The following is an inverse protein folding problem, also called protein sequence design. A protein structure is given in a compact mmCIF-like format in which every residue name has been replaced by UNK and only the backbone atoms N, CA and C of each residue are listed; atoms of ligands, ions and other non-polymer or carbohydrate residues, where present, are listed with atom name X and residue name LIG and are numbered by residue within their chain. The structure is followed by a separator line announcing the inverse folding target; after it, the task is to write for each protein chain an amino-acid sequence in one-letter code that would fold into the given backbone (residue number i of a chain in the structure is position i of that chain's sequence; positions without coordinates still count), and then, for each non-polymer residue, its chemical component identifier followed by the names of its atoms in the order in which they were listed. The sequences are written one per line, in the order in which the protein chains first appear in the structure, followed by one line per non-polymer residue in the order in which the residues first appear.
data_IF_834422829937
#
_entry.id   IF_834422829937
#
_cell.length_a   1.000
_cell.length_b   1.000
_cell.length_c   1.000
_cell.angle_alpha   90.00
_cell.angle_beta   90.00
_cell.angle_gamma   90.00
#
_symmetry.space_group_name_H-M   'P 1'
#
loop_
_entity.id
_entity.type
_entity.pdbx_description
1 polymer ?
#
# COMPACT_ATOMS: atom_id res chain seq x y z
N UNK A 1 -5.87 29.79 -8.35
CA UNK A 1 -6.78 28.77 -7.38
C UNK A 1 -5.80 27.36 -6.94
N UNK A 2 -5.79 28.21 -5.06
CA UNK A 2 -4.66 27.33 -4.42
C UNK A 2 -5.65 26.03 -3.96
N UNK A 3 -5.30 24.94 -4.85
CA UNK A 3 -5.35 23.46 -4.58
C UNK A 3 -5.36 23.28 -2.82
N UNK A 4 -6.56 23.03 -2.73
CA UNK A 4 -6.92 22.42 -1.30
C UNK A 4 -6.13 20.94 -0.93
N UNK A 5 -5.45 21.43 0.07
CA UNK A 5 -4.65 20.53 0.92
C UNK A 5 -5.67 19.16 1.38
N UNK A 6 -4.86 18.14 1.06
CA UNK A 6 -5.91 16.97 0.99
C UNK A 6 -5.65 16.60 2.80
N UNK A 7 -5.89 15.46 3.30
CA UNK A 7 -5.51 14.95 4.57
C UNK A 7 -4.45 14.22 4.57
N UNK A 8 -3.96 13.67 3.47
CA UNK A 8 -2.78 13.51 3.47
C UNK A 8 -1.68 14.85 3.15
N UNK A 9 -1.70 15.35 2.54
CA UNK A 9 -0.91 16.64 2.36
C UNK A 9 -0.81 17.16 3.98
N UNK A 10 -1.57 17.28 4.52
CA UNK A 10 -1.47 17.97 5.84
C UNK A 10 -1.19 17.24 6.92
N UNK A 11 -1.01 16.13 6.92
CA UNK A 11 -0.42 15.04 8.36
C UNK A 11 1.09 14.35 7.45
N UNK A 12 1.67 14.75 6.35
CA UNK A 12 2.47 13.25 5.63
C UNK A 12 3.91 14.02 7.00
N UNK A 13 4.05 15.15 7.76
CA UNK A 13 5.25 15.22 8.46
C UNK A 13 4.92 14.33 10.04
N UNK A 14 3.99 14.03 10.26
CA UNK A 14 3.98 13.12 11.40
C UNK A 14 3.21 11.94 11.00
N UNK A 15 3.40 11.38 10.13
CA UNK A 15 2.99 10.26 9.66
C UNK A 15 3.57 9.09 10.17
N UNK A 16 4.82 8.93 9.95
CA UNK A 16 5.77 8.50 10.58
C UNK A 16 5.87 8.18 12.00
N UNK A 17 5.54 9.24 12.97
CA UNK A 17 5.41 9.17 14.40
C UNK A 17 4.13 8.02 14.65
N UNK A 18 2.72 8.70 13.48
CA UNK A 18 1.88 7.42 13.83
C UNK A 18 1.88 6.32 13.78
N UNK A 19 2.81 5.90 12.48
CA UNK A 19 2.99 4.33 12.63
C UNK A 19 4.15 3.60 13.57
N UNK A 20 4.70 4.20 14.04
CA UNK A 20 5.87 3.69 15.05
C UNK A 20 5.18 2.92 16.26
N UNK A 21 3.90 3.39 16.58
CA UNK A 21 2.80 2.30 17.31
C UNK A 21 2.73 0.73 16.27
N UNK A 22 2.88 0.86 15.54
CA UNK A 22 2.44 -0.59 14.68
C UNK A 22 3.95 -1.51 14.23
N UNK A 23 5.32 -0.70 14.81
CA UNK A 23 6.31 -1.09 14.47
C UNK A 23 6.52 -2.47 14.16
N UNK A 24 6.17 -3.37 15.16
CA UNK A 24 6.46 -4.80 15.26
C UNK A 24 6.05 -5.71 13.71
N UNK A 25 4.84 -4.95 13.43
CA UNK A 25 3.76 -5.55 12.63
C UNK A 25 4.53 -5.16 11.55
N UNK A 26 5.15 -3.69 11.36
CA UNK A 26 5.77 -3.56 9.70
C UNK A 26 7.06 -4.60 9.94
N UNK A 27 7.78 -4.69 10.72
CA UNK A 27 9.17 -5.37 10.77
C UNK A 27 8.64 -6.57 10.41
N UNK A 28 7.99 -6.97 10.91
CA UNK A 28 7.13 -8.99 10.71
C UNK A 28 6.83 -8.46 8.93
N UNK A 29 6.23 -7.63 8.51
CA UNK A 29 5.52 -7.42 7.00
C UNK A 29 6.89 -7.23 6.54
N UNK A 30 7.99 -6.64 6.13
CA UNK A 30 9.36 -6.22 5.79
C UNK A 30 9.90 -7.78 5.73
N UNK A 31 9.60 -8.53 6.69
CA UNK A 31 10.30 -10.48 6.49
C UNK A 31 9.75 -10.99 5.10
N UNK A 32 8.26 -10.57 5.47
CA UNK A 32 7.44 -11.29 3.95
C UNK A 32 7.93 -10.75 2.93
N UNK A 33 7.94 -9.46 2.51
CA UNK A 33 8.35 -8.36 1.24
C UNK A 33 9.97 -9.08 0.73
N UNK A 34 10.75 -8.80 1.61
CA UNK A 34 12.02 -9.09 0.98
C UNK A 34 12.01 -10.09 0.20
N UNK A 35 12.12 -11.17 0.23
CA UNK A 35 12.56 -12.10 -0.30
C UNK A 35 11.78 -12.35 -1.69
N UNK A 36 10.25 -11.76 -1.76
CA UNK A 36 9.68 -11.47 -3.16
C UNK A 36 10.44 -10.37 -3.76
N UNK A 37 11.04 -9.24 -3.27
CA UNK A 37 11.73 -8.62 -4.31
C UNK A 37 12.47 -8.19 -4.24
N UNK A 38 13.62 -9.87 -3.74
CA UNK A 38 14.96 -10.14 -4.18
C UNK A 38 15.50 -9.32 -5.71
N UNK A 39 16.44 -8.69 -5.91
CA UNK A 39 16.96 -8.34 -7.43
C UNK A 39 15.71 -8.13 -8.76
N UNK A 40 14.44 -7.71 -7.90
CA UNK A 40 13.04 -7.37 -8.92
C UNK A 40 13.20 -5.82 -8.63
N UNK A 41 12.40 -5.40 -10.06
CA UNK A 41 11.77 -3.66 -10.38
C UNK A 41 10.65 -4.46 -10.07
N UNK A 42 10.19 -3.16 -8.98
CA UNK A 42 9.73 -2.85 -7.77
C UNK A 42 8.40 -1.52 -7.95
N UNK A 43 7.19 -1.52 -8.22
CA UNK A 43 6.64 -0.14 -8.40
C UNK A 43 5.52 -0.31 -7.02
N UNK A 44 6.25 0.67 -6.09
CA UNK A 44 5.39 0.61 -4.75
C UNK A 44 4.38 1.86 -5.11
N UNK A 45 3.06 1.81 -4.86
CA UNK A 45 1.74 2.69 -4.86
C UNK A 45 1.31 3.47 -3.59
N UNK A 46 1.15 4.50 -3.58
CA UNK A 46 1.04 5.29 -2.14
C UNK A 46 1.91 4.58 -1.22
N UNK A 47 3.18 5.10 -1.64
CA UNK A 47 4.13 5.12 -0.85
C UNK A 47 4.46 6.06 0.13
N UNK A 48 3.42 7.01 0.61
CA UNK A 48 3.62 7.56 2.14
C UNK A 48 4.66 8.64 1.82
N UNK A 49 5.59 8.36 2.84
CA UNK A 49 6.78 9.03 3.41
C UNK A 49 8.14 7.88 3.27
N UNK A 50 7.58 6.49 2.50
CA UNK A 50 8.39 5.73 1.78
C UNK A 50 8.96 4.55 2.82
N UNK A 51 8.19 4.92 4.25
CA UNK A 51 8.46 3.48 4.92
C UNK A 51 8.88 1.56 4.63
N UNK A 52 8.19 1.65 3.66
CA UNK A 52 8.07 0.42 3.10
C UNK A 52 9.66 0.37 2.10
N UNK A 53 9.43 1.12 0.90
CA UNK A 53 10.49 1.31 0.16
C UNK A 53 11.73 1.73 0.47
N UNK A 54 11.96 2.32 1.36
CA UNK A 54 13.08 2.27 2.28
C UNK A 54 14.00 1.45 3.00
N UNK A 55 12.88 0.06 3.50
CA UNK A 55 13.11 -0.72 4.00
C UNK A 55 13.64 -2.07 3.28
N UNK A 56 12.80 -1.74 2.13
CA UNK A 56 13.33 -3.07 1.13
C UNK A 56 14.44 -3.11 0.30
N UNK A 57 14.39 -1.75 0.21
CA UNK A 57 15.45 -1.05 -1.27
C UNK A 57 16.42 -1.83 -1.66
N UNK A 58 17.73 -2.40 -0.44
CA UNK A 58 18.50 -3.12 -0.31
C UNK A 58 18.53 -4.22 -1.23
N UNK A 59 16.87 -5.17 -1.04
CA UNK A 59 16.97 -5.95 -1.55
C UNK A 59 16.19 -6.13 -3.11
N UNK A 60 15.70 -4.93 -3.56
CA UNK A 60 15.39 -5.12 -4.48
C UNK A 60 16.52 -4.57 -5.45
N UNK A 61 15.84 -4.54 -6.89
CA UNK A 61 17.18 -3.93 -8.19
C UNK A 61 16.39 -2.59 -8.25
N UNK A 62 15.65 -2.43 -8.69
CA UNK A 62 14.93 -0.95 -8.29
C UNK A 62 13.55 -0.79 -7.99
N UNK A 63 13.37 0.33 -7.00
CA UNK A 63 12.31 0.90 -6.55
C UNK A 63 11.60 2.07 -7.37
N UNK A 64 10.66 2.08 -8.03
CA UNK A 64 9.85 3.40 -7.98
C UNK A 64 8.66 3.21 -6.76
N UNK A 65 8.82 4.36 -6.19
CA UNK A 65 8.09 4.46 -5.16
C UNK A 65 6.79 6.03 -5.38
N UNK A 66 6.02 5.58 -5.39
CA UNK A 66 4.65 7.10 -5.85
C UNK A 66 3.47 7.17 -5.01
N UNK A 67 3.42 8.21 -4.94
CA UNK A 67 2.21 9.00 -4.10
C UNK A 67 1.29 10.14 -4.82
N UNK A 68 0.11 10.23 -4.45
CA UNK A 68 -0.72 11.35 -4.84
C UNK A 68 -0.40 12.45 -4.35
N UNK A 69 0.17 12.07 -3.45
CA UNK A 69 0.48 13.65 -2.42
C UNK A 69 1.88 13.81 -2.88
N UNK A 70 1.54 15.18 -2.79
CA UNK A 70 3.29 15.99 -3.55
C UNK A 70 4.17 16.15 -1.68
N UNK A 71 3.26 16.44 -0.95
CA UNK A 71 4.25 16.28 0.42
C UNK A 71 4.23 15.13 0.95
N UNK A 72 3.68 14.06 0.61
CA UNK A 72 3.94 12.85 1.22
C UNK A 72 5.46 12.63 0.04
N UNK A 73 5.70 12.90 -0.89
CA UNK A 73 6.68 12.53 -1.74
C UNK A 73 7.92 13.26 -1.55
N UNK A 74 7.90 14.62 -0.73
CA UNK A 74 8.41 15.07 -0.55
C UNK A 74 8.94 14.94 0.87
N UNK A 75 8.76 14.10 2.01
CA UNK A 75 8.61 13.65 3.01
C UNK A 75 9.64 12.30 2.62
N UNK A 76 9.02 11.69 1.67
CA UNK A 76 9.27 10.47 1.02
C UNK A 76 11.17 10.64 0.57
N UNK A 77 11.57 11.76 0.12
CA UNK A 77 12.60 12.10 -0.25
C UNK A 77 13.62 12.71 0.46
N UNK A 78 12.99 12.99 1.70
CA UNK A 78 13.57 13.99 2.39
C UNK A 78 15.02 13.42 2.96
N UNK A 79 15.06 11.95 3.18
CA UNK A 79 16.31 11.24 3.91
C UNK A 79 16.98 10.10 2.77
N UNK A 80 16.39 9.79 1.63
CA UNK A 80 17.18 9.03 0.31
C UNK A 80 18.27 8.90 -0.21
N UNK A 81 18.88 8.12 0.28
CA UNK A 81 20.31 8.08 -0.38
C UNK A 81 20.49 7.37 -1.31
N UNK A 82 19.42 6.12 -1.16
CA UNK A 82 19.57 5.42 -2.18
C UNK A 82 19.46 5.43 -3.99
N UNK A 83 20.12 5.25 -5.05
CA UNK A 83 20.30 5.48 -6.22
C UNK A 83 19.24 4.48 -6.94
N UNK A 84 19.04 3.18 -5.64
CA UNK A 84 17.71 2.13 -6.83
C UNK A 84 16.39 3.09 -6.42
N UNK A 85 16.47 3.93 -5.42
CA UNK A 85 14.68 4.31 -5.34
C UNK A 85 14.61 5.57 -5.20
N UNK A 86 13.33 5.70 -6.56
CA UNK A 86 13.21 6.88 -6.85
C UNK A 86 11.26 7.23 -6.47
N UNK A 87 11.51 8.56 -6.13
CA UNK A 87 10.20 8.72 -5.28
C UNK A 87 9.38 10.00 -6.71
N UNK A 88 8.31 9.90 -6.66
CA UNK A 88 7.26 10.24 -8.05
C UNK A 88 6.24 10.83 -7.36
N UNK A 89 5.62 12.05 -7.73
CA UNK A 89 4.17 12.18 -7.93
C UNK A 89 3.20 11.17 -9.00
N UNK A 90 2.71 10.47 -8.79
CA UNK A 90 1.52 9.35 -9.20
C UNK A 90 0.04 9.49 -8.59
N UNK A 91 -0.88 9.13 -10.12
CA UNK A 91 -2.24 8.86 -9.75
C UNK A 91 -2.49 7.83 -9.98
N UNK A 92 -2.60 6.45 -9.10
CA UNK A 92 -2.17 4.94 -8.57
C UNK A 92 -4.17 4.62 -10.08
N UNK A 93 -4.52 5.48 -10.30
CA UNK A 93 -6.00 5.07 -11.25
C UNK A 93 -5.58 5.35 -12.60
N UNK A 94 -4.02 5.69 -12.90
CA UNK A 94 -3.89 6.16 -14.14
C UNK A 94 -2.04 6.61 -14.17
N UNK A 95 -1.46 5.34 -14.30
CA UNK A 95 0.10 5.10 -14.45
C UNK A 95 0.64 5.35 -15.64
N UNK A 96 1.67 6.33 -15.40
CA UNK A 96 2.53 6.80 -16.76
C UNK A 96 3.06 5.44 -17.27
N UNK A 97 3.24 4.26 -16.99
CA UNK A 97 3.96 3.16 -16.89
C UNK A 97 3.50 2.36 -18.19
N UNK A 98 4.43 1.72 -18.77
CA UNK A 98 3.71 1.40 -19.80
C UNK A 98 3.08 -0.82 -19.38
N UNK A 99 2.97 -1.27 -20.02
CA UNK A 99 2.15 -2.53 -19.87
C UNK A 99 3.47 -3.50 -19.03
N UNK A 100 3.16 -4.61 -18.44
CA UNK A 100 3.97 -5.45 -18.11
C UNK A 100 5.44 -4.82 -17.82
N UNK A 101 5.99 -3.40 -17.06
CA UNK A 101 6.68 -2.66 -16.81
C UNK A 101 7.32 -3.31 -15.43
N UNK A 102 6.48 -4.28 -14.37
CA UNK A 102 7.05 -4.17 -13.33
C UNK A 102 7.35 -6.02 -12.22
N UNK A 103 8.29 -6.61 -12.13
CA UNK A 103 7.90 -7.59 -11.60
C UNK A 103 7.31 -7.89 -10.38
N UNK A 104 6.96 -6.93 -9.20
CA UNK A 104 6.46 -7.08 -8.51
C UNK A 104 5.83 -5.31 -8.30
N UNK A 105 4.42 -5.05 -8.05
CA UNK A 105 3.89 -3.88 -7.74
C UNK A 105 3.45 -4.19 -5.91
N UNK A 106 3.37 -3.26 -4.77
CA UNK A 106 3.08 -2.92 -3.63
C UNK A 106 1.87 -1.67 -3.79
N UNK A 107 0.87 -2.06 -3.09
CA UNK A 107 0.45 -1.57 -2.59
C UNK A 107 -0.55 -1.52 -1.39
N UNK A 108 0.07 -0.69 -0.25
CA UNK A 108 -0.02 -0.73 1.44
C UNK A 108 -1.25 -0.03 1.88
N UNK A 109 -2.04 -0.33 2.52
CA UNK A 109 -2.68 0.50 3.23
C UNK A 109 -3.43 1.63 2.49
N UNK A 110 -3.88 1.71 1.56
CA UNK A 110 -3.92 2.42 0.12
C UNK A 110 -5.79 1.92 0.05
N UNK A 111 -5.97 0.58 -0.56
CA UNK A 111 -7.10 0.07 -1.49
C UNK A 111 -8.48 0.03 -0.57
N UNK A 112 -8.26 0.61 0.96
CA UNK A 112 -9.12 0.40 2.13
C UNK A 112 -9.89 1.81 1.93
N UNK A 113 -9.03 3.11 1.75
CA UNK A 113 -8.98 4.96 1.33
C UNK A 113 -9.08 5.28 0.41
N UNK A 114 -9.48 4.33 -0.47
CA UNK A 114 -9.67 4.80 -2.23
C UNK A 114 -11.26 5.06 -2.66
N UNK A 115 -11.80 5.73 -3.44
CA UNK A 115 -13.40 5.49 -3.96
C UNK A 115 -13.03 4.58 -4.64
N UNK A 116 -12.42 4.08 -5.73
CA UNK A 116 -12.23 2.97 -6.13
C UNK A 116 -11.37 2.27 -6.86
N UNK A 117 -11.30 0.86 -5.45
CA UNK A 117 -9.90 -0.14 -5.29
C UNK A 117 -10.32 -0.91 -6.66
N UNK A 118 -11.25 -1.25 -7.07
CA UNK A 118 -11.04 -2.17 -8.35
C UNK A 118 -10.68 -1.37 -9.27
N UNK A 119 -10.82 -0.69 -9.57
CA UNK A 119 -9.91 0.82 -10.85
C UNK A 119 -8.54 0.40 -10.79
N UNK A 120 -7.77 0.40 -9.77
CA UNK A 120 -6.37 0.29 -8.49
C UNK A 120 -6.06 -0.90 -9.13
N UNK A 121 -6.64 -1.62 -9.37
CA UNK A 121 -5.99 -3.09 -9.36
C UNK A 121 -6.42 -3.67 -10.80
N UNK A 122 -7.32 -2.96 -11.37
CA UNK A 122 -7.36 -3.06 -12.93
C UNK A 122 -5.60 -2.00 -13.75
N UNK A 123 -5.52 -1.06 -12.92
CA UNK A 123 -4.41 -0.40 -13.20
C UNK A 123 -2.98 -0.92 -12.59
N UNK A 124 -2.75 -1.61 -11.92
CA UNK A 124 -1.92 -2.66 -11.06
C UNK A 124 -1.39 -3.87 -12.27
N UNK A 125 -2.58 -4.82 -12.51
CA UNK A 125 -2.98 -5.74 -13.28
C UNK A 125 -2.01 -5.49 -14.73
N UNK A 126 -2.57 -3.92 -15.16
CA UNK A 126 -1.88 -3.84 -16.32
C UNK A 126 -0.30 -3.57 -16.19
N UNK A 127 0.47 -2.65 -15.11
CA UNK A 127 1.47 -2.36 -15.00
C UNK A 127 2.31 -3.88 -14.32
N UNK A 128 1.71 -4.48 -13.95
CA UNK A 128 2.69 -5.87 -13.62
C UNK A 128 2.49 -7.15 -14.58
N UNK A 129 3.46 -7.37 -14.46
CA UNK A 129 4.36 -8.29 -15.87
C UNK A 129 3.33 -9.85 -15.19
N UNK A 130 2.95 -10.90 -16.20
CA UNK A 130 2.27 -11.71 -16.16
C UNK A 130 2.43 -13.01 -15.30
N UNK A 131 3.66 -13.20 -15.10
CA UNK A 131 4.35 -13.76 -13.91
C UNK A 131 4.64 -13.00 -12.33
N UNK A 132 4.19 -11.53 -12.47
CA UNK A 132 4.63 -10.65 -11.32
C UNK A 132 3.58 -10.93 -10.08
N UNK A 133 4.17 -10.29 -9.08
CA UNK A 133 3.48 -10.61 -7.76
C UNK A 133 2.62 -9.14 -6.96
N UNK A 134 1.75 -8.80 -6.90
CA UNK A 134 1.03 -7.86 -6.14
C UNK A 134 1.31 -8.37 -4.92
N UNK A 135 1.62 -6.98 -4.14
CA UNK A 135 2.01 -7.67 -2.71
C UNK A 135 0.76 -6.18 -1.89
N UNK A 136 -0.06 -7.14 -1.05
CA UNK A 136 -1.04 -5.96 -0.91
C UNK A 136 -1.63 -6.03 0.36
N UNK A 137 -0.95 -5.40 1.35
CA UNK A 137 -1.50 -5.34 2.70
C UNK A 137 -2.17 -4.07 3.66
N UNK A 138 -3.07 -4.67 4.21
CA UNK A 138 -3.98 -3.03 4.51
C UNK A 138 -4.40 -3.64 6.34
N UNK A 139 -5.03 -2.64 6.62
CA UNK A 139 -5.26 -2.38 7.98
C UNK A 139 -6.88 -3.32 7.47
N UNK A 140 -7.60 -4.04 8.52
CA UNK A 140 -8.75 -4.77 8.59
C UNK A 140 -9.26 -4.47 9.51
N UNK A 141 -10.39 -4.75 9.88
CA UNK A 141 -11.48 -4.79 11.28
C UNK A 141 -11.92 -6.28 11.54
N UNK A 142 -11.07 -6.25 12.99
CA UNK A 142 -11.83 -7.68 13.40
C UNK A 142 -13.20 -7.71 13.56
N UNK A 143 -14.09 -8.99 12.94
CA UNK A 143 -15.18 -9.09 13.22
C UNK A 143 -15.94 -9.14 14.98
N UNK A 144 -16.77 -8.45 14.61
CA UNK A 144 -17.44 -7.93 15.77
C UNK A 144 -17.13 -7.06 17.17
N UNK A 145 -15.70 -6.33 16.83
CA UNK A 145 -15.32 -5.13 17.68
C UNK A 145 -16.18 -3.85 17.73
N UNK A 146 -16.66 -3.84 18.98
CA UNK A 146 -17.83 -2.79 19.04
C UNK A 146 -16.61 -1.47 19.41
N UNK A 147 -15.18 -1.71 19.83
CA UNK A 147 -14.01 -0.49 20.47
C UNK A 147 -13.66 -0.33 18.85
N UNK A 148 -13.48 -1.25 17.65
CA UNK A 148 -13.44 -1.06 16.11
C UNK A 148 -14.55 -0.20 15.41
N UNK A 149 -15.78 -0.40 15.59
CA UNK A 149 -16.57 0.97 15.62
C UNK A 149 -16.79 1.98 15.96
N UNK A 150 -16.40 1.96 17.29
CA UNK A 150 -16.01 3.61 18.36
C UNK A 150 -14.95 4.19 17.34
N UNK A 151 -13.52 3.62 17.23
CA UNK A 151 -12.50 3.65 16.61
C UNK A 151 -12.76 4.51 15.44
N UNK A 152 -13.60 3.98 14.55
CA UNK A 152 -13.25 4.41 12.85
C UNK A 152 -14.23 5.53 13.05
N UNK A 153 -15.54 5.31 13.77
CA UNK A 153 -16.42 6.94 13.82
C UNK A 153 -15.36 8.04 14.47
N UNK A 154 -14.48 8.21 15.49
CA UNK A 154 -13.72 9.29 15.64
C UNK A 154 -12.52 9.21 14.42
N UNK A 155 -12.25 8.42 14.05
CA UNK A 155 -10.96 8.77 12.28
C UNK A 155 -11.94 9.27 11.52
N UNK A 156 -12.84 9.34 11.09
CA UNK A 156 -14.15 9.61 10.16
C UNK A 156 -14.55 10.99 10.18
N UNK A 157 -14.92 11.22 12.13
CA UNK A 157 -14.91 12.81 12.59
C UNK A 157 -13.26 13.54 12.07
N UNK A 158 -12.20 13.28 12.21
CA UNK A 158 -10.89 13.49 12.26
C UNK A 158 -10.71 13.87 10.98
N UNK A 159 -11.39 12.91 9.51
CA UNK A 159 -11.64 13.27 7.80
C UNK A 159 -10.49 12.36 7.72
N UNK A 160 -10.22 11.46 7.99
CA UNK A 160 -9.61 10.22 7.66
C UNK A 160 -10.35 9.32 6.18
N UNK A 161 -10.24 9.59 5.21
CA UNK A 161 -10.83 9.23 4.11
C UNK A 161 -10.85 7.47 4.11
N UNK A 162 -12.10 7.10 4.99
CA UNK A 162 -12.34 5.48 5.02
C UNK A 162 -13.27 4.92 3.85
N UNK A 163 -12.98 4.47 2.96
CA UNK A 163 -14.43 3.68 1.99
C UNK A 163 -14.54 2.87 2.14
N UNK A 164 -13.94 2.04 2.25
CA UNK A 164 -13.98 0.25 2.85
C UNK A 164 -13.82 -0.34 3.90
N UNK A 165 -14.69 -0.82 4.79
CA UNK A 165 -14.05 -1.47 6.10
C UNK A 165 -14.58 -3.06 5.66
N UNK A 166 -13.50 -3.49 5.60
CA UNK A 166 -13.19 -5.13 5.12
C UNK A 166 -12.93 -5.43 6.76
N UNK A 167 -13.13 -6.82 7.09
CA UNK A 167 -12.31 -7.96 7.50
C UNK A 167 -11.67 -8.62 6.55
N UNK A 168 -10.21 -9.37 7.10
CA UNK A 168 -9.30 -10.13 6.79
C UNK A 168 -10.12 -11.17 5.68
N UNK A 169 -10.96 -11.87 6.14
CA UNK A 169 -12.30 -12.16 5.05
C UNK A 169 -12.35 -12.38 3.78
N UNK A 170 -12.98 -11.00 4.49
CA UNK A 170 -13.60 -10.20 3.26
C UNK A 170 -12.49 -9.36 2.20
N UNK A 171 -11.63 -8.60 2.94
CA UNK A 171 -10.67 -8.42 1.91
C UNK A 171 -10.24 -9.37 1.01
N UNK A 172 -9.54 -10.55 1.17
CA UNK A 172 -9.00 -11.46 0.50
C UNK A 172 -10.05 -12.08 -0.33
N UNK A 173 -11.23 -11.91 -0.10
CA UNK A 173 -12.44 -12.57 -0.70
C UNK A 173 -12.69 -11.33 -2.10
N UNK A 174 -12.47 -10.12 -1.71
CA UNK A 174 -12.65 -8.86 -2.62
C UNK A 174 -11.36 -8.82 -3.72
N UNK A 175 -10.12 -9.16 -3.35
CA UNK A 175 -8.64 -9.74 -4.19
C UNK A 175 -9.21 -10.80 -5.40
N UNK A 176 -9.59 -11.57 -4.69
CA UNK A 176 -10.37 -12.79 -5.55
C UNK A 176 -11.45 -12.19 -6.85
N UNK A 177 -12.06 -11.42 -6.26
CA UNK A 177 -13.32 -11.35 -7.44
C UNK A 177 -12.79 -10.01 -8.14
N UNK A 178 -11.76 -9.83 -8.10
CA UNK A 178 -11.24 -8.96 -9.22
C UNK A 178 -9.75 -9.51 -9.54
N UNK A 179 -9.62 -10.76 -9.82
CA UNK A 179 -8.95 -11.29 -10.45
C UNK A 179 -7.41 -11.67 -9.82
N UNK A 180 -7.37 -11.54 -8.99
CA UNK A 180 -6.01 -12.42 -8.42
C UNK A 180 -6.09 -13.43 -7.77
N UNK A 181 -5.33 -14.10 -7.78
CA UNK A 181 -4.98 -15.74 -7.31
C UNK A 181 -4.33 -15.20 -5.56
N UNK A 182 -5.13 -15.26 -4.57
CA UNK A 182 -4.32 -15.42 -3.13
C UNK A 182 -3.16 -16.11 -2.82
N UNK A 183 -2.17 -16.46 -3.29
CA UNK A 183 -0.87 -17.29 -2.98
C UNK A 183 -0.46 -17.57 -1.83
N UNK A 184 -0.15 -16.65 -0.45
CA UNK A 184 -0.39 -15.82 0.50
C UNK A 184 -0.80 -15.18 1.48
N UNK A 185 -1.35 -15.59 2.17
CA UNK A 185 -1.54 -14.33 3.63
C UNK A 185 -1.54 -14.35 4.64
N UNK A 186 -1.32 -13.91 5.69
CA UNK A 186 -0.81 -13.30 6.72
C UNK A 186 -1.71 -11.96 7.73
N UNK A 187 -2.52 -12.60 8.92
CA UNK A 187 -2.98 -11.30 9.84
C UNK A 187 -1.92 -11.59 10.87
N UNK A 188 -1.17 -10.19 10.85
CA UNK A 188 -0.12 -9.40 11.79
C UNK A 188 -0.71 -8.70 12.79
N UNK A 189 -0.35 -8.92 13.94
CA UNK A 189 -1.05 -8.31 15.21
C UNK A 189 -0.21 -6.61 15.16
N UNK A 190 -1.06 -5.62 15.04
CA UNK A 190 -0.58 -4.29 14.84
C UNK A 190 -2.20 -3.55 15.41
N UNK A 191 -2.18 -2.08 15.62
CA UNK A 191 -3.14 -1.53 16.05
C UNK A 191 -5.12 -1.56 15.81
N UNK A 192 -4.89 -2.61 14.28
CA UNK A 192 -5.63 -3.04 13.95
C UNK A 192 -4.92 -4.17 12.92
N UNK A 193 -5.79 -5.49 12.97
CA UNK A 193 -5.28 -6.49 12.14
C UNK A 193 -4.30 -5.79 10.99
N UNK A 194 -3.16 -6.16 10.67
CA UNK A 194 -2.72 -6.31 9.32
C UNK A 194 -2.89 -7.15 8.24
N UNK A 195 -3.90 -7.55 7.28
CA UNK A 195 -3.88 -8.13 7.09
C UNK A 195 -3.24 -8.38 5.58
N UNK A 196 -1.61 -8.95 5.56
CA UNK A 196 -1.17 -9.30 4.42
C UNK A 196 -1.26 -10.17 3.35
N UNK A 197 -1.17 -9.46 2.32
CA UNK A 197 -1.85 -10.43 0.80
C UNK A 197 -0.40 -10.36 -0.16
N UNK A 198 -0.28 -11.21 -0.90
CA UNK A 198 0.73 -12.34 -2.03
C UNK A 198 -0.22 -12.67 -2.49
N UNK A 199 -0.31 -11.78 -3.88
CA UNK A 199 -0.75 -12.58 -5.13
C UNK A 199 -0.34 -12.36 -6.73
N UNK A 200 -1.03 -13.44 -7.18
CA UNK A 200 -0.36 -13.44 -8.73
C UNK A 200 -2.08 -13.37 -9.80
N UNK A 201 -1.83 -12.93 -10.73
CA UNK A 201 -2.79 -12.63 -11.71
C UNK A 201 -3.79 -14.19 -11.97
N UNK A 202 -4.99 -13.87 -11.67
CA UNK A 202 -5.51 -15.14 -11.77
C UNK A 202 -5.61 -15.60 -13.57
N UNK A 203 -5.32 -16.86 -13.80
CA UNK A 203 -5.10 -17.23 -15.31
C UNK A 203 -6.39 -17.29 -15.94
N UNK A 204 -6.76 -16.81 -17.09
CA UNK A 204 -8.50 -16.66 -17.36
C UNK A 204 -8.62 -18.42 -18.50
#
# INVERSE_FOLDING_TARGET
MKERKTFWDKNAGRYDRFMQKDRAAYEEMYKLIRPVVKAKTVLELATGTGLIAKHIVNAAAHIEATDASAEMVLEAKRDNQSAKLHFSVQDMFRLPYADQSYDVVIVSNALHIVPQPEKALQEIKRALKDDGVLIAPTFTHAENSIFGKVRAFFMKLAGFPLHSRWTSEEYLRFLRQNGWTVRKSAVLKASFPLTYAECEKTEV
#
